data_IF_008884530476
#
_entry.id   IF_008884530476
#
_cell.length_a   1.000
_cell.length_b   1.000
_cell.length_c   1.000
_cell.angle_alpha   90.00
_cell.angle_beta   90.00
_cell.angle_gamma   90.00
#
_symmetry.space_group_name_H-M   'P 1'
#
loop_
_entity.id
_entity.type
_entity.pdbx_description
1 polymer ?
#
# COMPACT_ATOMS: atom_id res chain seq x y z
N UNK A 1 27.00 3.22 -4.46
CA UNK A 1 26.26 4.45 -3.71
C UNK A 1 27.91 5.08 -3.22
N UNK A 2 28.17 4.46 -1.94
CA UNK A 2 29.55 5.05 -0.82
C UNK A 2 30.53 5.55 -1.68
N UNK A 3 31.02 5.08 -2.95
CA UNK A 3 31.97 5.15 -3.71
C UNK A 3 31.70 6.80 -4.24
N UNK A 4 30.76 6.61 -4.73
CA UNK A 4 30.60 8.20 -5.61
C UNK A 4 30.34 9.43 -4.70
N UNK A 5 29.79 8.85 -3.38
CA UNK A 5 29.24 9.73 -2.10
C UNK A 5 29.68 8.96 -1.00
N UNK A 6 31.02 9.35 -0.32
CA UNK A 6 31.51 8.43 0.77
C UNK A 6 31.09 8.76 2.13
N UNK A 7 30.45 10.30 2.13
CA UNK A 7 29.49 10.67 3.68
C UNK A 7 28.53 10.43 2.78
N UNK A 8 27.95 9.65 2.57
CA UNK A 8 26.34 9.33 2.39
C UNK A 8 25.84 8.20 3.35
N UNK A 9 25.04 8.97 4.09
CA UNK A 9 24.40 7.72 5.08
C UNK A 9 22.72 7.71 4.92
N UNK A 10 22.40 6.39 5.13
CA UNK A 10 21.20 5.91 4.77
C UNK A 10 20.43 5.50 5.92
N UNK A 11 19.16 6.23 6.36
CA UNK A 11 18.37 5.71 7.46
C UNK A 11 16.61 4.88 7.42
N UNK A 12 17.12 3.89 7.22
CA UNK A 12 15.77 2.59 6.94
C UNK A 12 14.74 3.01 8.01
N UNK A 13 13.41 2.49 8.07
CA UNK A 13 12.74 2.75 9.07
C UNK A 13 11.64 1.48 8.20
N UNK A 14 11.05 0.50 9.00
CA UNK A 14 10.43 -0.53 9.20
C UNK A 14 9.01 0.33 8.62
N UNK A 15 8.15 -0.60 7.43
CA UNK A 15 6.79 -0.17 7.09
C UNK A 15 5.85 -0.79 7.95
N UNK A 16 4.49 -1.04 8.07
CA UNK A 16 3.43 -2.92 7.62
C UNK A 16 3.52 -4.14 7.34
N UNK A 17 4.78 -3.89 6.16
CA UNK A 17 5.00 -4.85 5.46
C UNK A 17 5.85 -5.56 5.22
N UNK A 18 7.19 -5.36 6.46
CA UNK A 18 8.13 -5.79 6.97
C UNK A 18 8.20 -6.70 7.92
N UNK A 19 9.24 -7.09 8.46
CA UNK A 19 9.45 -7.74 9.55
C UNK A 19 10.44 -7.46 9.98
N UNK A 20 10.09 -6.35 10.96
CA UNK A 20 11.06 -5.35 11.82
C UNK A 20 12.26 -5.96 12.49
N UNK A 21 12.14 -7.44 13.04
CA UNK A 21 13.52 -8.16 13.71
C UNK A 21 14.37 -8.22 12.79
N UNK A 22 13.52 -8.66 11.27
CA UNK A 22 14.51 -9.27 10.15
C UNK A 22 15.31 -8.32 9.71
N UNK A 23 14.24 -7.01 9.69
CA UNK A 23 15.49 -5.97 9.02
C UNK A 23 16.67 -5.26 9.79
N UNK A 24 16.30 -5.24 11.47
CA UNK A 24 16.98 -4.94 12.02
C UNK A 24 18.40 -6.08 12.42
N UNK A 25 18.37 -7.31 11.59
CA UNK A 25 19.51 -8.38 12.40
C UNK A 25 20.55 -8.16 11.85
N UNK A 26 20.69 -7.78 10.26
CA UNK A 26 21.97 -7.39 9.77
C UNK A 26 22.94 -6.05 10.28
N UNK A 27 22.14 -5.14 11.63
CA UNK A 27 22.66 -3.85 11.65
C UNK A 27 24.22 -3.61 11.68
N UNK A 28 25.08 -4.74 12.61
CA UNK A 28 25.89 -4.46 13.09
C UNK A 28 27.02 -4.39 11.50
N UNK A 29 26.66 -4.95 10.82
CA UNK A 29 27.13 -4.81 9.19
C UNK A 29 26.99 -3.56 8.78
N UNK A 30 25.29 -3.00 8.83
CA UNK A 30 25.12 -2.12 8.12
C UNK A 30 25.38 -0.94 8.46
N UNK A 31 26.28 -0.80 9.89
CA UNK A 31 26.65 0.46 10.53
C UNK A 31 27.78 0.98 9.97
N UNK A 32 28.68 -0.17 9.65
CA UNK A 32 30.07 -0.14 8.75
C UNK A 32 30.14 0.25 7.40
N UNK A 33 28.57 0.27 7.04
CA UNK A 33 27.92 1.25 5.32
C UNK A 33 27.16 2.39 5.86
N UNK A 34 27.69 3.34 7.11
CA UNK A 34 26.69 4.17 7.23
C UNK A 34 25.50 4.12 6.79
N UNK A 35 24.69 3.20 7.22
CA UNK A 35 23.20 2.33 7.76
C UNK A 35 22.83 2.29 8.52
N UNK A 36 21.78 3.13 8.79
CA UNK A 36 20.85 3.49 10.24
C UNK A 36 19.57 2.57 10.57
N UNK A 37 19.35 1.19 10.65
CA UNK A 37 17.60 0.99 10.40
C UNK A 37 16.93 0.79 11.58
N UNK A 38 16.29 1.44 11.92
CA UNK A 38 14.92 1.56 13.00
C UNK A 38 13.94 0.63 12.44
N UNK A 39 13.69 -0.98 12.90
CA UNK A 39 12.61 -1.70 12.89
C UNK A 39 11.72 -1.74 13.74
N UNK A 40 12.00 -1.87 15.04
CA UNK A 40 11.02 -1.88 15.94
C UNK A 40 11.65 -1.31 17.22
N UNK A 41 10.21 -0.69 18.00
CA UNK A 41 10.59 -0.13 19.58
C UNK A 41 11.00 -0.75 20.75
N UNK A 42 12.51 -0.71 21.25
CA UNK A 42 13.14 -1.12 21.53
C UNK A 42 12.58 -0.83 23.10
N UNK A 43 12.38 -1.60 24.37
CA UNK A 43 12.56 -1.02 25.88
C UNK A 43 13.87 -1.15 26.38
N UNK A 44 13.92 -0.12 27.52
CA UNK A 44 15.19 -0.78 28.48
C UNK A 44 14.51 -2.07 29.26
N UNK A 45 15.36 -2.16 30.24
CA UNK A 45 15.40 -3.11 31.11
C UNK A 45 14.25 -3.04 32.25
N UNK A 46 13.88 -1.75 32.60
CA UNK A 46 13.08 -0.40 33.59
C UNK A 46 11.47 -0.67 32.59
N UNK A 47 11.65 -1.31 31.43
CA UNK A 47 10.45 -1.25 30.88
C UNK A 47 9.81 0.39 29.75
N UNK A 48 10.35 1.05 30.26
CA UNK A 48 10.52 2.60 29.46
C UNK A 48 10.98 1.90 27.57
N UNK A 49 10.29 3.11 27.31
CA UNK A 49 10.30 3.22 25.39
C UNK A 49 11.82 3.72 25.51
N UNK A 50 13.04 2.65 24.95
CA UNK A 50 14.12 3.65 24.73
C UNK A 50 13.94 4.49 23.36
N UNK A 51 13.93 5.74 23.76
CA UNK A 51 13.65 6.96 22.75
C UNK A 51 15.19 7.39 21.72
N UNK A 52 15.67 6.94 22.76
CA UNK A 52 17.24 7.22 22.39
C UNK A 52 17.90 6.14 20.98
N UNK A 53 16.95 5.09 20.92
CA UNK A 53 17.66 4.23 19.56
C UNK A 53 16.74 4.77 18.29
N UNK A 54 15.72 5.68 18.31
CA UNK A 54 14.81 6.10 17.55
C UNK A 54 15.26 8.00 17.19
N UNK A 55 16.73 8.18 18.32
CA UNK A 55 16.67 9.17 17.40
C UNK A 55 18.52 9.27 16.63
N UNK A 56 18.29 9.57 15.53
CA UNK A 56 19.78 9.51 14.62
C UNK A 56 20.22 10.64 14.00
N UNK A 57 21.22 11.47 15.02
CA UNK A 57 21.91 11.81 14.59
C UNK A 57 22.69 12.05 13.35
N UNK A 58 22.73 12.79 12.37
CA UNK A 58 22.97 12.81 10.72
C UNK A 58 23.79 14.29 10.51
N UNK A 59 25.24 13.84 9.87
CA UNK A 59 25.73 14.40 9.67
C UNK A 59 27.55 14.00 9.54
N UNK A 60 28.66 14.67 8.89
CA UNK A 60 29.76 14.37 8.96
C UNK A 60 30.33 14.20 10.22
N UNK A 61 30.80 12.75 10.83
CA UNK A 61 31.26 12.14 11.80
C UNK A 61 32.13 13.22 12.49
N UNK A 62 33.10 13.79 11.84
CA UNK A 62 34.73 14.70 12.37
C UNK A 62 33.50 16.21 12.60
N UNK A 63 32.30 16.29 12.25
CA UNK A 63 32.07 17.93 12.54
C UNK A 63 30.79 17.75 13.42
N UNK A 64 30.46 16.21 13.67
CA UNK A 64 28.66 16.16 15.02
C UNK A 64 27.81 16.73 13.51
N UNK A 65 26.55 16.33 14.28
CA UNK A 65 25.31 15.94 13.77
C UNK A 65 25.00 17.73 13.05
N UNK A 66 24.79 17.33 11.84
CA UNK A 66 23.89 18.65 11.41
C UNK A 66 22.70 18.32 11.08
N UNK A 67 21.66 17.65 11.52
CA UNK A 67 20.51 17.25 11.69
C UNK A 67 20.30 15.78 12.78
N UNK A 68 19.15 15.69 13.01
CA UNK A 68 18.32 14.72 13.97
C UNK A 68 17.12 14.13 13.41
N UNK A 69 17.40 12.98 12.72
CA UNK A 69 16.16 12.15 12.39
C UNK A 69 15.70 11.37 13.36
N UNK A 70 13.98 11.67 13.61
CA UNK A 70 13.18 11.10 14.46
C UNK A 70 12.75 9.46 13.59
N UNK A 71 13.78 8.89 14.02
CA UNK A 71 13.39 7.79 13.06
C UNK A 71 12.19 6.74 13.23
N UNK A 72 11.15 6.74 13.22
CA UNK A 72 9.67 6.41 13.52
C UNK A 72 9.57 5.30 12.71
N UNK A 73 9.58 3.58 13.26
CA UNK A 73 9.04 2.92 12.12
C UNK A 73 7.04 3.03 12.24
N UNK A 74 6.92 1.66 11.60
CA UNK A 74 5.39 1.28 11.53
C UNK A 74 5.01 1.15 13.13
N UNK A 75 4.31 1.44 13.85
CA UNK A 75 3.81 1.19 15.05
C UNK A 75 2.92 0.04 15.60
N UNK A 76 2.93 -0.73 16.26
CA UNK A 76 1.99 -1.76 16.66
C UNK A 76 1.34 -1.21 17.74
N UNK A 77 -0.23 -1.54 18.61
CA UNK A 77 -0.52 -1.14 19.83
C UNK A 77 0.56 -1.48 21.07
N UNK A 78 1.50 -2.46 20.71
CA UNK A 78 1.93 -3.09 22.14
C UNK A 78 3.57 -2.08 21.89
N UNK A 79 3.75 -0.96 20.68
CA UNK A 79 5.00 -0.37 20.82
C UNK A 79 4.98 1.14 21.58
N UNK A 80 3.53 1.15 21.70
CA UNK A 80 3.00 2.68 22.05
C UNK A 80 3.38 3.11 23.81
N UNK A 81 3.44 4.29 24.16
CA UNK A 81 3.47 4.63 25.16
C UNK A 81 1.67 4.61 25.95
N UNK A 82 1.04 4.09 26.80
CA UNK A 82 0.18 4.17 27.62
C UNK A 82 -0.44 5.68 27.28
N UNK A 83 -1.30 5.54 27.10
CA UNK A 83 -2.44 7.31 27.35
C UNK A 83 -3.30 6.99 28.21
N UNK A 84 -3.99 8.01 29.28
CA UNK A 84 -5.28 7.61 29.63
C UNK A 84 -6.46 8.39 29.14
N UNK A 85 -6.59 9.46 28.38
CA UNK A 85 -7.99 9.40 27.84
C UNK A 85 -7.47 9.77 25.94
N UNK A 86 -8.78 9.35 25.59
CA UNK A 86 -8.72 9.27 23.63
C UNK A 86 -8.68 8.19 23.14
N UNK A 87 -8.66 8.01 22.19
CA UNK A 87 -7.59 6.18 21.64
C UNK A 87 -6.78 6.01 22.01
N UNK A 88 -6.12 5.14 22.46
CA UNK A 88 -4.92 4.79 22.85
C UNK A 88 -4.06 4.58 21.90
N UNK A 89 -4.70 4.03 20.99
CA UNK A 89 -3.54 3.86 19.08
C UNK A 89 -2.92 5.33 18.94
N UNK A 90 -4.02 5.61 18.30
CA UNK A 90 -3.73 7.16 17.99
C UNK A 90 -2.45 8.25 18.71
N UNK A 91 -3.24 8.38 20.39
CA UNK A 91 -3.08 9.35 21.18
C UNK A 91 -1.22 8.28 21.74
N UNK A 92 -1.45 7.22 21.62
CA UNK A 92 -0.18 6.54 22.04
C UNK A 92 0.78 7.47 20.76
N UNK A 93 0.51 7.06 19.66
CA UNK A 93 1.58 7.59 18.70
C UNK A 93 1.82 9.03 18.68
N UNK A 94 1.01 9.75 18.87
CA UNK A 94 1.11 11.35 19.21
C UNK A 94 1.76 11.36 20.25
N UNK A 95 1.94 11.26 21.38
CA UNK A 95 2.75 11.17 22.76
C UNK A 95 4.05 10.79 22.15
N UNK A 96 4.67 9.62 21.70
CA UNK A 96 5.72 8.95 21.20
C UNK A 96 6.24 10.21 20.24
N UNK A 97 5.64 10.55 19.35
CA UNK A 97 6.36 11.68 18.39
C UNK A 97 6.59 12.90 19.79
N UNK A 98 5.68 13.34 20.17
CA UNK A 98 6.03 14.78 21.34
C UNK A 98 7.07 14.27 22.09
N UNK A 99 7.41 12.80 22.81
CA UNK A 99 8.11 12.75 23.60
C UNK A 99 9.54 12.60 22.64
N UNK A 100 9.67 12.41 21.88
CA UNK A 100 10.93 11.95 20.51
C UNK A 100 11.49 13.68 20.70
N UNK A 101 10.27 14.49 20.33
CA UNK A 101 10.31 15.89 19.95
C UNK A 101 11.10 16.66 21.07
N UNK A 102 10.72 16.15 22.40
CA UNK A 102 10.96 16.66 23.54
C UNK A 102 12.30 16.35 23.73
N UNK A 103 12.69 15.33 23.95
CA UNK A 103 13.77 14.64 23.60
C UNK A 103 15.24 15.09 23.05
N UNK A 104 14.85 14.63 21.13
CA UNK A 104 15.82 15.42 20.77
C UNK A 104 16.23 17.09 21.35
N UNK A 105 15.10 17.84 21.51
CA UNK A 105 15.08 19.30 21.68
C UNK A 105 15.81 19.33 23.31
N UNK A 106 16.36 18.72 23.87
CA UNK A 106 16.79 18.71 25.03
C UNK A 106 18.56 18.52 25.38
N UNK A 107 18.57 17.41 23.75
CA UNK A 107 20.28 16.61 23.64
C UNK A 107 20.40 17.93 22.51
N UNK A 108 20.11 18.07 21.51
CA UNK A 108 20.32 19.61 20.70
C UNK A 108 20.27 19.87 20.79
N UNK A 109 19.19 20.91 21.22
CA UNK A 109 19.40 22.55 21.19
C UNK A 109 18.19 22.74 20.53
N UNK A 110 17.86 23.70 20.47
CA UNK A 110 15.86 24.37 19.94
C UNK A 110 16.86 24.98 18.50
N UNK A 111 18.03 24.77 17.70
CA UNK A 111 18.38 25.33 16.64
C UNK A 111 18.73 23.89 15.50
N UNK A 112 18.91 22.77 16.10
CA UNK A 112 19.31 21.77 15.61
C UNK A 112 17.93 21.17 14.40
N UNK A 113 18.23 21.00 12.83
CA UNK A 113 17.04 20.80 12.26
C UNK A 113 16.59 19.59 12.71
N UNK A 114 15.35 19.18 13.17
CA UNK A 114 14.53 17.89 12.89
C UNK A 114 14.06 17.07 11.93
N UNK A 115 14.31 16.15 11.65
CA UNK A 115 13.68 15.75 10.44
C UNK A 115 12.71 14.37 11.16
N UNK A 116 10.98 14.37 11.26
CA UNK A 116 10.76 13.22 11.71
C UNK A 116 10.63 12.40 10.56
N UNK A 117 10.24 11.04 10.56
CA UNK A 117 10.20 9.65 9.75
C UNK A 117 9.07 8.78 10.58
N UNK A 118 8.14 8.54 9.28
CA UNK A 118 7.37 8.18 10.17
C UNK A 118 6.61 7.14 8.87
N UNK A 119 5.92 5.35 9.16
CA UNK A 119 4.80 5.16 8.76
C UNK A 119 3.46 4.68 8.76
N UNK A 120 3.06 5.87 9.04
CA UNK A 120 1.65 5.64 9.14
C UNK A 120 1.02 6.61 7.95
N UNK A 121 -1.06 6.42 8.45
CA UNK A 121 -1.56 7.31 7.84
C UNK A 121 -1.80 8.72 8.76
N UNK A 122 -1.69 9.56 7.98
CA UNK A 122 -2.27 10.57 8.48
C UNK A 122 -3.52 11.76 7.71
N UNK A 123 -4.19 12.49 8.82
CA UNK A 123 -5.44 13.14 8.42
C UNK A 123 -5.37 14.19 7.37
N UNK A 124 -6.02 14.01 6.39
CA UNK A 124 -6.33 14.41 5.05
C UNK A 124 -5.18 14.05 3.97
N UNK A 125 -4.68 12.81 4.03
CA UNK A 125 -4.01 12.15 3.17
C UNK A 125 -4.93 10.93 2.12
N UNK A 126 -4.81 11.43 0.88
CA UNK A 126 -5.47 10.57 0.00
C UNK A 126 -4.58 8.90 -0.22
N UNK A 127 -5.67 8.36 0.00
CA UNK A 127 -5.34 7.05 -0.34
C UNK A 127 -5.53 6.01 -1.52
N UNK A 128 -4.58 5.37 -2.33
CA UNK A 128 -4.95 5.08 -3.56
C UNK A 128 -6.28 3.69 -3.75
N UNK A 129 -6.69 4.05 -4.81
CA UNK A 129 -7.64 3.04 -5.22
C UNK A 129 -6.89 1.72 -5.15
N UNK A 130 -6.96 0.25 -4.79
CA UNK A 130 -6.81 -0.81 -5.32
C UNK A 130 -5.17 -0.93 -4.79
N UNK A 131 -4.72 -0.16 -4.20
CA UNK A 131 -3.05 -0.31 -3.63
C UNK A 131 -3.20 -0.57 -1.86
N UNK A 132 -3.48 0.37 -1.18
CA UNK A 132 -3.08 0.02 -0.02
C UNK A 132 -4.24 -0.96 0.60
N UNK A 133 -3.91 -1.92 1.37
CA UNK A 133 -4.46 -2.37 2.36
C UNK A 133 -5.54 -1.28 3.29
N UNK A 134 -7.25 -1.39 3.36
CA UNK A 134 -7.86 -1.09 4.12
C UNK A 134 -7.86 -1.51 5.74
N UNK A 135 -6.83 -0.98 5.96
CA UNK A 135 -6.61 -1.40 7.46
C UNK A 135 -8.09 -1.38 8.47
N UNK A 136 -8.94 -0.68 8.06
CA UNK A 136 -10.29 -0.19 8.58
C UNK A 136 -11.18 -1.44 8.81
N UNK A 137 -11.04 -1.77 9.79
CA UNK A 137 -12.06 -2.16 10.51
C UNK A 137 -12.04 -1.38 11.54
N UNK A 138 -13.71 -0.59 11.23
CA UNK A 138 -13.90 0.01 12.53
C UNK A 138 -13.79 1.80 12.54
N UNK A 139 -13.07 2.18 11.89
CA UNK A 139 -13.20 4.00 12.02
C UNK A 139 -11.77 4.23 11.35
N UNK A 140 -11.54 5.99 10.80
CA UNK A 140 -9.58 6.50 9.99
C UNK A 140 -9.50 6.57 10.77
N UNK A 141 -8.27 5.46 11.49
CA UNK A 141 -7.57 5.81 12.10
C UNK A 141 -6.07 6.27 11.62
N UNK A 142 -7.12 7.99 11.45
CA UNK A 142 -5.40 8.93 10.83
C UNK A 142 -4.92 9.77 11.88
N UNK A 143 -3.93 10.02 11.90
CA UNK A 143 -3.40 10.59 13.06
C UNK A 143 -3.89 12.42 12.69
N UNK A 144 -3.78 13.15 13.62
CA UNK A 144 -3.70 14.84 13.54
C UNK A 144 -2.81 14.79 12.87
N UNK A 145 -2.40 16.09 12.00
CA UNK A 145 -1.06 16.76 11.76
C UNK A 145 -0.34 17.15 13.21
N UNK A 146 -1.08 17.42 14.07
CA UNK A 146 -0.63 17.82 15.60
C UNK A 146 0.50 17.23 16.12
N UNK A 147 0.29 16.00 16.05
CA UNK A 147 1.99 14.96 16.52
C UNK A 147 3.33 15.27 15.77
N UNK A 148 2.99 15.75 14.61
CA UNK A 148 4.49 16.28 14.34
C UNK A 148 4.58 17.61 14.11
N UNK A 149 5.59 18.13 15.54
CA UNK A 149 5.51 19.32 15.78
C UNK A 149 5.42 20.54 14.46
N UNK A 150 5.46 21.85 14.84
CA UNK A 150 5.76 22.77 13.68
C UNK A 150 7.29 23.49 13.11
N UNK A 151 8.03 23.43 14.09
CA UNK A 151 9.35 23.79 14.43
C UNK A 151 10.21 21.96 13.77
N UNK A 152 9.38 21.28 13.34
CA UNK A 152 10.37 20.30 12.04
C UNK A 152 10.88 20.89 10.99
N UNK A 153 12.45 20.73 10.77
CA UNK A 153 12.69 20.77 9.54
C UNK A 153 11.71 20.25 8.31
N UNK A 154 12.09 19.08 8.47
CA UNK A 154 10.70 18.07 7.78
C UNK A 154 10.38 16.86 8.16
N UNK A 155 9.10 16.61 8.14
CA UNK A 155 8.46 15.08 7.91
C UNK A 155 8.26 14.17 6.52
N UNK A 156 9.03 13.16 6.78
CA UNK A 156 9.03 12.23 5.77
C UNK A 156 7.88 10.68 6.25
N UNK A 157 6.70 10.89 5.69
CA UNK A 157 5.82 10.28 5.48
C UNK A 157 6.23 8.71 4.67
N UNK A 158 5.57 7.89 4.96
CA UNK A 158 5.33 6.49 4.68
C UNK A 158 4.14 5.76 4.34
N UNK A 159 3.68 4.67 4.04
CA UNK A 159 2.53 4.32 3.94
C UNK A 159 1.80 4.64 2.71
N UNK A 160 1.04 5.54 2.34
CA UNK A 160 0.54 6.18 1.41
C UNK A 160 1.25 6.21 -0.12
N UNK A 161 0.82 5.79 -1.00
CA UNK A 161 1.52 5.57 -2.46
C UNK A 161 1.23 6.87 -2.99
N UNK A 162 0.49 7.81 -2.95
CA UNK A 162 0.17 8.95 -4.19
C UNK A 162 1.33 9.99 -3.23
N UNK A 163 1.67 10.50 -3.91
CA UNK A 163 2.72 11.78 -3.43
C UNK A 163 1.99 12.95 -3.45
N UNK A 164 2.43 13.36 -1.83
CA UNK A 164 1.15 14.50 -2.10
C UNK A 164 1.73 15.32 -0.39
N UNK A 165 1.45 16.77 -0.47
CA UNK A 165 1.62 17.33 1.29
C UNK A 165 0.48 16.57 1.89
N UNK A 166 0.40 16.95 3.21
CA UNK A 166 -1.13 16.76 4.00
C UNK A 166 -0.81 17.77 4.71
N UNK A 167 -2.68 17.81 5.20
CA UNK A 167 -2.86 18.92 6.20
C UNK A 167 -2.38 20.66 5.67
N UNK A 168 -2.19 20.71 4.77
CA UNK A 168 -2.11 22.30 3.94
C UNK A 168 -0.67 22.57 4.43
N UNK A 169 0.78 21.46 4.97
CA UNK A 169 1.37 21.34 5.54
C UNK A 169 2.61 21.14 4.20
N UNK A 170 3.85 22.24 3.88
CA UNK A 170 4.57 21.47 2.46
C UNK A 170 5.52 20.81 3.31
N UNK A 171 6.27 20.78 4.62
CA UNK A 171 7.01 19.93 4.73
C UNK A 171 6.47 18.95 5.65
N UNK A 172 5.29 18.43 5.72
CA UNK A 172 4.93 17.57 5.95
C UNK A 172 4.53 16.43 4.64
N UNK A 173 5.24 15.28 3.93
CA UNK A 173 5.02 14.93 2.54
C UNK A 173 5.26 13.38 2.76
N UNK A 174 4.02 12.94 2.32
CA UNK A 174 4.12 11.68 1.56
C UNK A 174 5.18 11.24 -0.08
N UNK A 175 6.27 10.81 0.31
CA UNK A 175 6.75 10.91 -1.12
C UNK A 175 6.20 10.43 -2.52
N UNK A 176 5.44 9.20 -1.84
CA UNK A 176 4.63 7.95 -2.52
C UNK A 176 5.57 6.85 -3.18
N UNK A 177 5.35 6.08 -3.56
CA UNK A 177 5.73 5.27 -3.73
C UNK A 177 6.72 4.96 -5.50
N UNK A 178 8.10 4.77 -5.20
CA UNK A 178 8.32 4.93 -6.45
C UNK A 178 8.46 4.53 -7.88
N UNK A 179 7.89 3.16 -8.25
CA UNK A 179 6.82 3.00 -8.95
C UNK A 179 5.83 2.16 -8.52
N UNK A 180 4.87 2.03 -9.85
CA UNK A 180 3.44 1.31 -9.35
C UNK A 180 3.21 0.07 -9.19
N UNK A 181 2.40 0.18 -7.70
CA UNK A 181 2.03 -1.51 -7.36
C UNK A 181 0.55 -1.56 -7.79
N UNK A 182 -0.49 -0.89 -7.84
CA UNK A 182 -1.42 -1.32 -8.77
C UNK A 182 -1.92 -0.68 -10.11
N UNK A 183 -2.44 -0.81 -10.95
CA UNK A 183 -3.05 -0.11 -12.34
C UNK A 183 -4.16 1.08 -11.40
N UNK A 184 -4.29 1.03 -10.06
CA UNK A 184 -4.90 2.36 -9.74
C UNK A 184 -3.87 3.83 -9.65
N UNK A 185 -2.56 3.22 -9.64
CA UNK A 185 -1.12 3.98 -9.76
C UNK A 185 -0.79 4.33 -10.89
N UNK A 186 -0.95 3.81 -12.31
CA UNK A 186 -0.72 4.40 -13.57
C UNK A 186 -0.70 5.51 -14.07
N UNK A 187 -1.31 6.22 -13.27
CA UNK A 187 -1.37 7.94 -13.40
C UNK A 187 -0.65 8.90 -11.95
N UNK A 188 -0.03 8.07 -11.33
CA UNK A 188 0.80 9.12 -9.80
C UNK A 188 2.16 9.11 -10.64
N UNK A 189 2.47 10.65 -10.06
CA UNK A 189 3.56 10.76 -10.11
C UNK A 189 4.72 10.54 -9.45
N UNK A 190 5.21 9.40 -9.64
CA UNK A 190 6.13 8.51 -9.06
C UNK A 190 6.86 9.61 -8.94
N UNK A 191 8.18 9.53 -7.68
CA UNK A 191 8.86 10.59 -7.71
C UNK A 191 10.09 10.01 -6.28
N UNK A 192 10.74 11.21 -6.03
CA UNK A 192 11.74 10.96 -4.87
C UNK A 192 11.86 12.31 -4.72
N UNK A 193 11.93 12.98 -3.46
CA UNK A 193 12.02 14.59 -2.98
C UNK A 193 13.22 14.36 -2.27
N UNK A 194 14.23 15.55 -3.34
CA UNK A 194 15.37 16.25 -2.64
C UNK A 194 14.92 17.49 -1.41
N UNK A 195 15.53 16.46 -0.64
CA UNK A 195 14.87 18.15 0.31
C UNK A 195 16.19 18.49 0.90
N UNK A 196 16.77 20.05 0.76
CA UNK A 196 18.04 20.98 0.97
C UNK A 196 17.43 20.89 2.65
N UNK A 197 17.97 21.42 3.39
CA UNK A 197 17.80 22.03 4.68
C UNK A 197 18.88 23.06 5.30
N UNK A 198 18.66 24.05 5.43
CA UNK A 198 19.05 25.50 5.93
C UNK A 198 18.80 26.23 7.18
N UNK A 199 19.14 27.28 7.45
CA UNK A 199 18.79 27.94 8.32
C UNK A 199 17.13 28.70 8.00
N UNK A 200 16.80 28.14 7.60
CA UNK A 200 15.20 29.00 6.98
C UNK A 200 14.23 27.17 6.52
N UNK A 201 13.05 27.58 6.30
CA UNK A 201 12.36 26.60 5.78
C UNK A 201 12.97 25.44 4.21
N UNK A 202 12.85 24.21 4.76
CA UNK A 202 13.11 23.13 3.83
C UNK A 202 12.89 23.17 2.21
N UNK A 203 13.92 23.67 1.65
CA UNK A 203 14.00 23.53 -0.13
C UNK A 203 13.47 22.00 -0.94
N UNK A 204 12.00 21.37 -0.81
CA UNK A 204 11.44 20.42 -1.64
C UNK A 204 11.63 20.59 -2.80
N UNK A 205 12.51 19.74 -3.67
CA UNK A 205 12.13 19.52 -4.88
C UNK A 205 12.23 17.92 -5.50
N UNK A 206 11.34 18.73 -6.09
CA UNK A 206 10.69 16.99 -6.67
C UNK A 206 11.21 16.40 -7.79
N UNK A 207 11.85 15.13 -7.74
CA UNK A 207 12.50 14.81 -8.81
C UNK A 207 11.78 13.09 -9.83
N UNK A 208 11.21 13.26 -10.72
CA UNK A 208 10.55 12.21 -11.13
C UNK A 208 11.47 10.88 -11.20
N UNK A 209 10.80 9.93 -11.04
CA UNK A 209 11.27 8.36 -11.47
C UNK A 209 10.45 8.20 -12.86
N UNK A 210 11.33 7.91 -13.86
CA UNK A 210 11.14 7.42 -15.23
C UNK A 210 10.54 6.23 -15.06
N UNK A 211 9.25 6.26 -15.97
CA UNK A 211 8.59 5.16 -16.51
C UNK A 211 8.94 4.44 -17.58
N UNK A 212 9.46 2.96 -17.47
CA UNK A 212 9.94 2.28 -18.39
C UNK A 212 9.03 0.94 -19.18
N UNK A 213 8.03 1.02 -17.84
CA UNK A 213 6.98 -0.18 -18.54
C UNK A 213 5.71 0.77 -18.04
N UNK A 214 4.85 0.90 -18.94
CA UNK A 214 3.10 1.41 -18.99
C UNK A 214 2.57 0.44 -18.53
N UNK A 215 1.87 0.72 -17.24
CA UNK A 215 0.24 -0.17 -16.84
C UNK A 215 -0.83 0.66 -17.33
N UNK A 216 -1.59 -0.87 -18.65
CA UNK A 216 -2.50 -0.14 -19.45
C UNK A 216 -4.18 -1.18 -18.63
N UNK A 217 -4.97 0.17 -18.38
CA UNK A 217 -6.47 -0.64 -18.21
C UNK A 217 -7.01 -0.29 -19.43
N UNK A 218 -7.78 -1.51 -19.92
CA UNK A 218 -8.13 -1.69 -21.63
C UNK A 218 -9.72 -2.61 -21.06
N UNK A 219 -10.87 -2.24 -21.23
CA UNK A 219 -11.03 -0.66 -21.19
C UNK A 219 -10.84 0.04 -20.09
N UNK A 220 -10.65 1.60 -19.84
CA UNK A 220 -10.19 2.22 -18.80
C UNK A 220 -11.79 1.96 -18.03
N UNK A 221 -12.80 2.14 -18.15
CA UNK A 221 -14.10 1.60 -17.47
C UNK A 221 -14.91 0.55 -17.95
N UNK A 222 -15.40 -0.79 -17.57
CA UNK A 222 -15.84 -2.00 -17.86
C UNK A 222 -16.36 -1.71 -18.65
N UNK A 223 -16.50 -2.66 -19.78
CA UNK A 223 -17.34 -3.05 -21.41
C UNK A 223 -18.02 -3.98 -21.76
N UNK A 224 -18.78 -4.61 -22.21
CA UNK A 224 -19.04 -6.01 -23.10
C UNK A 224 -18.21 -6.30 -23.63
N UNK A 225 -18.07 -7.79 -23.61
CA UNK A 225 -16.76 -8.87 -24.15
C UNK A 225 -16.47 -8.33 -25.04
N UNK A 226 -17.49 -8.50 -26.00
CA UNK A 226 -17.65 -8.22 -27.63
C UNK A 226 -17.10 -6.70 -27.86
N UNK A 227 -17.03 -5.49 -27.25
CA UNK A 227 -16.45 -3.92 -27.31
C UNK A 227 -14.92 -4.60 -26.69
N UNK A 228 -14.73 -5.12 -25.61
CA UNK A 228 -13.59 -5.53 -25.16
C UNK A 228 -12.41 -5.86 -26.25
N UNK A 229 -13.02 -7.16 -26.77
CA UNK A 229 -12.87 -8.17 -27.75
C UNK A 229 -11.78 -7.06 -28.96
N UNK A 230 -13.01 -6.17 -29.63
CA UNK A 230 -12.53 -5.13 -30.32
C UNK A 230 -11.20 -4.22 -30.01
N UNK A 231 -11.33 -3.42 -28.70
CA UNK A 231 -10.30 -3.03 -28.11
C UNK A 231 -8.59 -3.74 -28.03
N UNK A 232 -9.12 -4.52 -27.71
CA UNK A 232 -7.66 -5.22 -27.91
C UNK A 232 -7.33 -6.10 -28.91
N UNK A 233 -8.31 -6.27 -29.65
CA UNK A 233 -7.62 -6.48 -31.18
C UNK A 233 -7.34 -5.37 -32.12
N UNK A 234 -7.70 -4.11 -31.67
CA UNK A 234 -7.46 -2.48 -32.64
C UNK A 234 -5.50 -2.00 -31.54
N UNK A 235 -5.16 -3.00 -30.86
CA UNK A 235 -4.00 -2.56 -30.12
C UNK A 235 -2.67 -2.65 -31.16
N UNK A 236 -1.84 -1.63 -31.07
CA UNK A 236 -0.43 -1.42 -32.17
C UNK A 236 0.26 -3.10 -32.63
N UNK A 237 0.53 -3.21 -33.32
CA UNK A 237 1.69 -4.46 -33.15
C UNK A 237 2.79 -4.08 -33.69
N UNK A 238 3.33 -2.79 -33.23
CA UNK A 238 4.60 -2.31 -33.32
C UNK A 238 5.17 -3.39 -32.30
N UNK A 239 6.71 -3.88 -32.38
CA UNK A 239 7.21 -4.49 -31.90
C UNK A 239 8.08 -3.95 -30.78
N UNK A 240 7.81 -4.52 -29.53
CA UNK A 240 8.33 -4.24 -28.31
C UNK A 240 9.62 -5.06 -27.90
N UNK A 241 10.31 -5.06 -27.69
CA UNK A 241 11.49 -5.63 -26.52
C UNK A 241 10.37 -6.53 -25.32
N UNK A 242 10.44 -7.77 -24.76
CA UNK A 242 9.49 -8.09 -23.65
C UNK A 242 9.86 -6.86 -22.45
N UNK A 243 10.88 -6.56 -21.97
CA UNK A 243 10.41 -5.86 -20.81
C UNK A 243 9.97 -4.15 -20.70
N UNK A 244 9.77 -3.92 -22.51
CA UNK A 244 9.38 -2.83 -22.49
C UNK A 244 7.89 -3.08 -22.69
N UNK A 245 7.27 -4.22 -23.02
CA UNK A 245 5.88 -4.12 -23.19
C UNK A 245 4.48 -3.75 -22.16
N UNK A 246 4.22 -2.88 -22.32
CA UNK A 246 3.09 -2.77 -21.60
C UNK A 246 2.49 -3.46 -20.58
N UNK A 247 2.29 -3.69 -19.36
CA UNK A 247 1.62 -4.38 -18.41
C UNK A 247 -0.27 -4.43 -18.72
N UNK A 248 -0.94 -4.86 -18.55
CA UNK A 248 -2.22 -4.94 -19.28
C UNK A 248 -3.22 -5.83 -18.28
N UNK A 249 -4.21 -4.73 -17.71
CA UNK A 249 -5.35 -5.12 -17.25
C UNK A 249 -6.75 -4.80 -18.10
N UNK A 250 -7.49 -6.04 -18.11
CA UNK A 250 -8.30 -6.28 -19.15
C UNK A 250 -9.71 -6.23 -18.24
N UNK A 251 -10.47 -5.19 -18.35
CA UNK A 251 -11.85 -5.54 -17.87
C UNK A 251 -12.83 -5.32 -18.34
N UNK A 252 -14.19 -6.48 -17.94
CA UNK A 252 -14.75 -7.17 -18.78
C UNK A 252 -16.47 -6.60 -17.81
N UNK A 253 -17.35 -6.06 -18.44
CA UNK A 253 -18.53 -6.35 -17.94
C UNK A 253 -19.42 -7.62 -18.06
N UNK A 254 -19.44 -8.49 -17.40
CA UNK A 254 -20.12 -9.74 -17.62
C UNK A 254 -21.32 -9.64 -16.76
N UNK A 255 -22.83 -10.16 -17.58
CA UNK A 255 -24.20 -10.71 -16.62
C UNK A 255 -23.47 -12.49 -15.79
N UNK A 256 -22.78 -12.76 -16.18
CA UNK A 256 -22.62 -14.40 -15.59
C UNK A 256 -21.35 -14.65 -16.13
N UNK A 257 -20.65 -15.28 -15.04
CA UNK A 257 -19.49 -16.05 -15.62
C UNK A 257 -19.27 -17.19 -16.49
N UNK A 258 -18.28 -16.26 -17.25
CA UNK A 258 -17.72 -16.83 -18.85
C UNK A 258 -16.58 -17.95 -18.67
N UNK A 259 -16.78 -18.97 -18.89
CA UNK A 259 -15.56 -20.32 -18.42
C UNK A 259 -14.25 -20.26 -19.38
N UNK A 260 -14.29 -19.59 -20.79
CA UNK A 260 -13.97 -19.46 -21.86
C UNK A 260 -13.01 -18.08 -22.07
N UNK A 261 -14.01 -16.76 -20.39
CA UNK A 261 -13.29 -15.86 -20.86
C UNK A 261 -11.89 -15.31 -21.37
N UNK A 262 -10.91 -16.12 -20.64
CA UNK A 262 -9.68 -15.85 -20.52
C UNK A 262 -9.17 -16.10 -21.84
N UNK A 263 -9.40 -17.74 -22.63
CA UNK A 263 -9.13 -18.05 -23.93
C UNK A 263 -9.57 -16.89 -24.78
N UNK A 264 -10.48 -16.41 -24.67
CA UNK A 264 -11.00 -15.02 -25.87
C UNK A 264 -10.13 -13.91 -25.92
N UNK A 265 -9.73 -13.32 -24.73
CA UNK A 265 -9.01 -12.25 -24.11
C UNK A 265 -7.39 -12.31 -25.22
N UNK A 266 -7.15 -13.58 -24.70
CA UNK A 266 -5.89 -14.36 -24.81
C UNK A 266 -5.43 -14.30 -26.37
N UNK A 267 -6.75 -14.87 -27.28
CA UNK A 267 -6.61 -14.81 -28.64
C UNK A 267 -6.86 -13.77 -29.30
N UNK A 268 -7.50 -12.53 -28.92
CA UNK A 268 -7.22 -11.07 -29.11
C UNK A 268 -5.80 -10.70 -28.73
N UNK A 269 -5.47 -10.92 -28.18
CA UNK A 269 -4.18 -10.44 -27.89
C UNK A 269 -2.85 -11.33 -28.82
N UNK A 270 -3.06 -11.98 -29.55
CA UNK A 270 -2.20 -12.90 -29.89
C UNK A 270 -1.18 -11.77 -30.92
N UNK A 271 0.10 -11.84 -31.09
CA UNK A 271 0.95 -10.83 -31.81
C UNK A 271 1.09 -9.39 -31.38
N UNK A 272 -0.07 -9.33 -30.19
CA UNK A 272 0.24 -7.32 -29.61
C UNK A 272 1.18 -7.90 -28.90
N UNK A 273 2.36 -6.85 -28.73
CA UNK A 273 3.27 -6.97 -27.62
C UNK A 273 3.22 -6.12 -26.59
N UNK A 274 1.96 -6.85 -25.72
CA UNK A 274 1.90 -6.64 -24.45
C UNK A 274 1.62 -7.59 -23.13
N UNK A 275 1.68 -7.52 -22.06
CA UNK A 275 2.16 -8.38 -20.90
C UNK A 275 0.81 -8.58 -20.22
N UNK A 276 -0.51 -9.26 -20.75
CA UNK A 276 -1.57 -9.13 -19.76
C UNK A 276 -1.07 -10.07 -18.30
N UNK A 277 -1.78 -9.37 -16.99
CA UNK A 277 -1.19 -9.87 -15.72
C UNK A 277 -3.00 -9.84 -15.43
N UNK A 278 -4.01 -9.12 -15.77
CA UNK A 278 -5.38 -9.47 -14.97
C UNK A 278 -6.43 -9.21 -16.02
N UNK A 279 -7.09 -10.45 -15.78
CA UNK A 279 -8.60 -10.14 -16.34
C UNK A 279 -9.36 -9.58 -14.99
N UNK A 280 -10.16 -8.77 -15.37
CA UNK A 280 -10.72 -8.35 -13.77
C UNK A 280 -12.41 -8.24 -14.14
N UNK A 281 -13.58 -9.27 -14.15
CA UNK A 281 -14.35 -9.42 -14.94
C UNK A 281 -15.78 -8.28 -13.25
N UNK A 282 -16.36 -7.83 -13.75
CA UNK A 282 -17.16 -6.56 -13.37
C UNK A 282 -18.31 -7.48 -13.85
N UNK A 283 -19.26 -7.70 -12.78
CA UNK A 283 -21.09 -7.96 -12.86
C UNK A 283 -21.91 -7.09 -12.77
N UNK A 284 -22.83 -6.89 -13.66
CA UNK A 284 -24.40 -6.24 -12.95
C UNK A 284 -24.40 -6.65 -11.94
N UNK A 285 -24.36 -5.82 -11.19
CA UNK A 285 -25.15 -6.10 -9.66
C UNK A 285 -26.49 -5.96 -9.95
N UNK A 286 -27.64 -6.64 -9.72
CA UNK A 286 -28.94 -6.17 -9.44
C UNK A 286 -28.83 -5.15 -8.39
N UNK A 287 -29.92 -4.54 -7.68
CA UNK A 287 -29.44 -3.73 -6.17
C UNK A 287 -29.79 -4.50 -5.37
N UNK A 288 -29.09 -4.44 -4.59
CA UNK A 288 -28.83 -4.77 -3.02
C UNK A 288 -29.68 -4.91 -2.41
N UNK A 289 -30.67 -3.45 -2.81
CA UNK A 289 -31.71 -3.08 -1.84
C UNK A 289 -33.28 -4.25 -1.48
N UNK A 290 -32.87 -5.01 -2.25
CA UNK A 290 -34.24 -6.04 -2.49
C UNK A 290 -34.08 -7.29 -2.01
N UNK A 291 -32.45 -7.60 -1.80
CA UNK A 291 -32.24 -8.90 -0.76
C UNK A 291 -32.30 -9.47 0.44
N UNK A 292 -32.38 -7.98 0.89
CA UNK A 292 -32.00 -8.46 2.58
C UNK A 292 -33.27 -8.55 3.75
N UNK A 293 -34.52 -8.56 2.76
CA UNK A 293 -35.76 -9.18 3.57
C UNK A 293 -35.66 -10.73 3.83
N UNK A 294 -34.91 -11.44 2.78
CA UNK A 294 -35.01 -13.14 3.07
C UNK A 294 -33.66 -13.98 3.73
N UNK A 295 -32.97 -13.08 4.22
CA UNK A 295 -31.46 -14.01 5.01
C UNK A 295 -32.73 -14.95 6.15
N UNK A 296 -32.97 -15.80 5.82
CA UNK A 296 -33.35 -16.82 6.94
C UNK A 296 -32.05 -17.70 7.42
N UNK A 297 -31.99 -18.05 8.70
CA UNK A 297 -31.42 -18.30 10.25
C UNK A 297 -30.39 -19.39 9.21
N UNK A 298 -29.31 -19.70 8.82
CA UNK A 298 -28.45 -20.59 8.87
C UNK A 298 -28.22 -22.20 9.09
N UNK A 299 -29.03 -22.48 10.01
CA UNK A 299 -29.04 -23.59 11.04
C UNK A 299 -30.21 -24.45 10.49
N UNK A 300 -31.13 -23.57 9.26
CA UNK A 300 -32.60 -24.62 9.35
C UNK A 300 -32.43 -25.10 7.84
N UNK A 301 -31.22 -25.04 7.01
CA UNK A 301 -31.00 -25.66 5.63
C UNK A 301 -30.14 -26.57 5.85
N UNK A 302 -30.73 -28.01 5.38
CA UNK A 302 -29.71 -29.51 4.43
C UNK A 302 -29.83 -29.07 3.50
N UNK A 303 -28.27 -28.15 3.30
CA UNK A 303 -28.01 -27.53 1.89
C UNK A 303 -27.10 -28.28 1.48
N UNK A 304 -27.59 -28.88 0.18
CA UNK A 304 -27.30 -29.38 -1.23
C UNK A 304 -26.50 -28.24 -1.90
N UNK A 305 -24.86 -28.54 -2.02
CA UNK A 305 -24.21 -27.74 -2.46
C UNK A 305 -24.52 -27.28 -3.81
N UNK A 306 -25.29 -28.60 -4.87
CA UNK A 306 -25.78 -27.69 -5.66
C UNK A 306 -26.99 -26.24 -5.34
N UNK A 307 -27.87 -26.74 -4.78
CA UNK A 307 -28.83 -26.06 -4.32
C UNK A 307 -28.38 -24.60 -3.85
N UNK A 308 -27.21 -24.54 -2.74
CA UNK A 308 -26.77 -23.29 -2.51
C UNK A 308 -25.92 -22.51 -3.52
N UNK A 309 -25.25 -23.34 -4.68
CA UNK A 309 -24.80 -22.28 -6.16
C UNK A 309 -25.65 -21.58 -6.50
N UNK A 310 -26.69 -22.90 -7.22
CA UNK A 310 -27.91 -21.86 -7.23
C UNK A 310 -28.65 -21.31 -7.37
N UNK A 311 -28.97 -21.07 -5.81
CA UNK A 311 -29.15 -19.70 -4.82
C UNK A 311 -28.24 -18.69 -4.87
N UNK A 312 -26.98 -18.78 -4.61
CA UNK A 312 -26.36 -17.79 -4.72
C UNK A 312 -25.62 -17.11 -6.34
N UNK A 313 -25.50 -18.24 -7.33
CA UNK A 313 -25.55 -17.62 -8.44
C UNK A 313 -26.43 -16.60 -9.25
N UNK A 314 -27.96 -17.13 -8.21
CA UNK A 314 -29.27 -16.68 -8.89
C UNK A 314 -28.97 -14.88 -8.24
N UNK A 315 -28.76 -15.06 -6.71
CA UNK A 315 -28.69 -13.54 -6.47
C UNK A 315 -27.34 -13.35 -6.19
N UNK A 316 -26.98 -13.78 -7.30
CA UNK A 316 -25.32 -13.07 -7.74
C UNK A 316 -25.23 -11.98 -9.02
N UNK A 317 -26.13 -12.79 -10.37
CA UNK A 317 -25.94 -12.86 -11.46
C UNK A 317 -27.61 -12.38 -11.72
N UNK A 318 -28.17 -13.10 -11.32
CA UNK A 318 -29.96 -12.94 -11.53
C UNK A 318 -30.21 -13.91 -12.94
N UNK A 319 -29.09 -14.72 -12.78
CA UNK A 319 -29.50 -16.05 -13.83
C UNK A 319 -29.84 -17.79 -13.59
N UNK A 320 -29.91 -18.07 -14.08
CA UNK A 320 -30.00 -19.86 -13.54
C UNK A 320 -28.52 -20.09 -13.59
N UNK A 321 -28.05 -21.00 -12.92
CA UNK A 321 -26.56 -21.43 -13.03
C UNK A 321 -26.84 -22.66 -14.67
N UNK A 322 -25.77 -21.99 -15.02
CA UNK A 322 -25.34 -22.95 -16.48
C UNK A 322 -25.28 -24.47 -16.29
N UNK A 323 -25.69 -25.38 -16.88
CA UNK A 323 -25.81 -26.74 -16.86
C UNK A 323 -24.72 -27.38 -17.12
N UNK A 324 -23.49 -26.55 -17.51
CA UNK A 324 -22.11 -27.06 -17.44
C UNK A 324 -21.55 -26.76 -16.42
N UNK A 325 -21.44 -25.31 -15.44
CA UNK A 325 -21.23 -25.93 -14.40
C UNK A 325 -21.62 -25.93 -13.00
N UNK A 326 -22.96 -26.83 -13.60
CA UNK A 326 -23.48 -27.63 -12.67
C UNK A 326 -22.90 -29.19 -12.65
N UNK A 327 -22.49 -29.50 -13.80
CA UNK A 327 -22.44 -30.50 -14.32
C UNK A 327 -21.41 -30.96 -13.44
N UNK A 328 -19.89 -29.65 -13.98
CA UNK A 328 -18.37 -29.76 -13.15
C UNK A 328 -18.60 -29.63 -11.58
N UNK A 329 -19.44 -28.97 -11.24
CA UNK A 329 -19.43 -28.64 -9.14
C UNK A 329 -20.15 -30.53 -9.16
N UNK A 330 -20.70 -31.08 -9.65
CA UNK A 330 -21.32 -32.37 -9.03
C UNK A 330 -20.03 -33.27 -9.72
N UNK A 331 -18.89 -33.38 -10.54
CA UNK A 331 -18.41 -33.93 -10.77
C UNK A 331 -17.78 -33.72 -9.72
N UNK A 332 -16.79 -32.62 -9.47
CA UNK A 332 -16.16 -32.24 -7.94
C UNK A 332 -16.76 -33.36 -6.58
N UNK A 333 -18.43 -32.67 -6.46
CA UNK A 333 -18.44 -33.43 -5.20
C UNK A 333 -18.45 -34.76 -5.34
N UNK A 334 -18.72 -35.25 -6.49
CA UNK A 334 -18.64 -36.77 -6.39
C UNK A 334 -17.49 -37.38 -6.22
N UNK A 335 -16.09 -36.94 -6.66
CA UNK A 335 -14.80 -37.14 -6.30
C UNK A 335 -14.47 -36.88 -5.22
N UNK A 336 -14.77 -35.79 -4.56
CA UNK A 336 -14.21 -35.83 -2.80
C UNK A 336 -15.21 -36.65 -2.15
N UNK A 337 -16.36 -37.35 -2.60
CA UNK A 337 -17.29 -38.33 -1.60
C UNK A 337 -16.82 -39.21 -2.12
N UNK A 338 -15.59 -39.49 -3.15
CA UNK A 338 -15.14 -41.27 -3.09
C UNK A 338 -16.02 -41.91 -3.99
N UNK A 339 -17.08 -41.18 -4.99
CA UNK A 339 -18.12 -42.08 -5.69
C UNK A 339 -17.74 -41.41 -7.20
N UNK A 340 -16.94 -43.17 -7.11
CA UNK A 340 -16.40 -43.66 -8.54
C UNK A 340 -17.55 -42.91 -10.06
N UNK A 341 -17.23 -42.31 -10.98
CA UNK A 341 -18.26 -42.20 -11.92
C UNK A 341 -19.55 -43.07 -12.83
#
# INVERSE_FOLDING_TARGET
AHQRMPGLQTVLIAGNHDSAARLEAPQPLLESLAVRVVGQVHRKPAGEIDLDRMLLPLGPDLAGPTAVCLAVPYLRPADLPVVEEGDPYLGGIERLYLELHARARALYGPSMPLIAMGHCHVRGGQSSIDSERRLVIGGSEALPATAFPEDLAYAALGHLHLAQAVSGRNELRYCGAPLPFSFGEARYPHQILRVDLGRGPARIETLRVPRFVELQRIPAEPKPLAEVLALLADLSETALPLEMQPLLEVRVLLDAPLPDLRRQVEGALQGKPVRLLRIDPHYRQQDPAKDEQQAGSLAELQLDPVSLLREQYRQQYGESLPTELEALLLELVRADRGEAA
#
